data_IF_689384206174
#
_entry.id   IF_689384206174
#
_cell.length_a   1.000
_cell.length_b   1.000
_cell.length_c   1.000
_cell.angle_alpha   90.00
_cell.angle_beta   90.00
_cell.angle_gamma   90.00
#
_symmetry.space_group_name_H-M   'P 1'
#
loop_
_entity.id
_entity.type
_entity.pdbx_description
1 polymer ?
#
# COMPACT_ATOMS: atom_id res chain seq x y z
N UNK A 1 -40.47 -12.04 41.24
CA UNK A 1 -39.07 -12.33 40.79
C UNK A 1 -38.50 -12.45 39.98
N UNK A 2 -38.53 -11.84 38.56
CA UNK A 2 -38.04 -11.54 37.45
C UNK A 2 -36.45 -11.65 37.75
N UNK A 3 -35.41 -12.09 37.49
CA UNK A 3 -34.28 -12.38 37.54
C UNK A 3 -34.33 -11.32 36.17
N UNK A 4 -33.51 -10.06 36.68
CA UNK A 4 -33.20 -9.01 35.50
C UNK A 4 -32.17 -9.41 34.43
N UNK A 5 -32.74 -9.73 33.36
CA UNK A 5 -31.70 -9.83 32.54
C UNK A 5 -31.17 -9.16 32.06
N UNK A 6 -29.90 -9.26 31.41
CA UNK A 6 -29.02 -8.06 31.61
C UNK A 6 -28.28 -8.07 30.12
N UNK A 7 -29.47 -7.91 28.74
CA UNK A 7 -29.08 -8.06 27.46
C UNK A 7 -28.33 -6.61 27.20
N UNK A 8 -28.09 -5.35 27.76
CA UNK A 8 -27.41 -4.54 27.71
C UNK A 8 -26.06 -4.63 28.00
N UNK A 9 -25.81 -5.58 29.18
CA UNK A 9 -24.02 -5.73 29.10
C UNK A 9 -23.56 -6.42 28.33
N UNK A 10 -24.35 -7.57 27.77
CA UNK A 10 -23.86 -8.47 26.52
C UNK A 10 -23.75 -7.91 25.15
N UNK A 11 -24.53 -6.85 24.92
CA UNK A 11 -24.61 -5.76 24.04
C UNK A 11 -23.47 -5.14 23.78
N UNK A 12 -23.13 -4.25 24.93
CA UNK A 12 -21.89 -3.72 25.65
C UNK A 12 -20.76 -4.35 25.10
N UNK A 13 -20.90 -5.54 25.40
CA UNK A 13 -19.33 -6.24 25.79
C UNK A 13 -19.32 -6.63 24.41
N UNK A 14 -20.20 -7.20 23.27
CA UNK A 14 -20.05 -7.57 21.81
C UNK A 14 -19.64 -6.14 21.11
N UNK A 15 -19.99 -5.40 21.51
CA UNK A 15 -19.89 -3.81 20.90
C UNK A 15 -18.26 -3.55 20.84
N UNK A 16 -17.94 -3.57 22.19
CA UNK A 16 -16.70 -3.43 22.82
C UNK A 16 -15.71 -4.40 21.71
N UNK A 17 -16.34 -5.70 21.88
CA UNK A 17 -15.06 -6.40 21.64
C UNK A 17 -15.01 -6.49 19.68
N UNK A 18 -16.19 -6.15 19.22
CA UNK A 18 -16.23 -5.93 17.61
C UNK A 18 -15.46 -4.36 17.29
N UNK A 19 -15.32 -3.38 18.31
CA UNK A 19 -14.15 -2.53 17.87
C UNK A 19 -12.61 -2.52 18.24
N UNK A 20 -12.60 -3.41 19.00
CA UNK A 20 -11.45 -4.12 19.69
C UNK A 20 -10.74 -4.77 18.40
N UNK A 21 -11.24 -5.60 17.61
CA UNK A 21 -10.97 -6.43 16.29
C UNK A 21 -11.01 -5.42 15.23
N UNK A 22 -11.59 -4.57 14.96
CA UNK A 22 -11.38 -3.87 13.75
C UNK A 22 -9.94 -2.68 14.16
N UNK A 23 -9.82 -2.28 15.16
CA UNK A 23 -8.10 -1.44 15.74
C UNK A 23 -7.06 -2.59 15.49
N UNK A 24 -7.79 -4.06 15.24
CA UNK A 24 -6.12 -4.96 15.29
C UNK A 24 -6.61 -5.21 13.97
N UNK A 25 -7.05 -4.52 13.42
CA UNK A 25 -7.02 -5.00 11.92
C UNK A 25 -6.14 -3.82 10.92
N UNK A 26 -5.43 -2.51 11.50
CA UNK A 26 -4.67 -1.81 11.08
C UNK A 26 -3.37 -2.67 10.40
N UNK A 27 -3.00 -3.39 9.31
CA UNK A 27 -2.20 -3.66 8.84
C UNK A 27 -1.16 -2.65 8.82
N UNK A 28 0.00 -2.90 9.80
CA UNK A 28 1.40 -2.10 9.31
C UNK A 28 1.68 -2.13 7.64
N UNK A 29 1.41 -1.31 7.15
CA UNK A 29 1.79 -1.48 5.73
C UNK A 29 3.59 -1.13 5.97
N UNK A 30 4.37 -2.18 5.56
CA UNK A 30 5.71 -2.53 5.73
C UNK A 30 6.57 -1.02 4.80
N UNK A 31 7.08 -0.50 4.98
CA UNK A 31 8.24 0.57 4.84
C UNK A 31 8.31 0.27 2.51
N UNK A 32 8.27 0.38 1.90
CA UNK A 32 8.80 0.43 0.54
C UNK A 32 9.98 0.20 0.68
N UNK A 33 10.67 -0.82 -0.56
CA UNK A 33 12.05 -0.60 -0.25
C UNK A 33 12.48 0.17 -1.27
N UNK A 34 13.74 0.70 -1.58
CA UNK A 34 14.24 1.90 -2.19
C UNK A 34 15.03 1.50 -3.07
N UNK A 35 15.04 1.67 -4.78
CA UNK A 35 16.38 1.46 -5.60
C UNK A 35 16.03 2.44 -6.25
N UNK A 36 17.40 3.13 -5.91
CA UNK A 36 17.71 4.23 -6.98
C UNK A 36 19.03 4.29 -7.85
N UNK A 37 18.63 4.45 -8.90
CA UNK A 37 19.15 4.30 -10.22
C UNK A 37 19.98 5.38 -10.93
N UNK A 38 21.03 5.50 -10.97
CA UNK A 38 21.99 6.69 -11.32
C UNK A 38 22.54 6.02 -12.55
N UNK A 39 22.26 7.45 -13.59
CA UNK A 39 23.05 6.94 -15.01
C UNK A 39 23.85 8.42 -15.32
N UNK A 40 25.33 7.74 -15.78
CA UNK A 40 26.25 8.96 -15.94
C UNK A 40 25.64 9.82 -17.20
N UNK A 41 25.50 11.11 -17.26
CA UNK A 41 25.75 11.51 -18.83
C UNK A 41 24.43 11.59 -19.56
N UNK A 42 23.50 10.62 -19.15
CA UNK A 42 22.36 10.19 -19.93
C UNK A 42 21.57 11.74 -20.28
N UNK A 43 21.73 12.12 -21.45
CA UNK A 43 20.47 12.73 -21.83
C UNK A 43 19.23 12.64 -21.54
N UNK A 44 18.21 13.54 -21.48
CA UNK A 44 16.84 13.43 -21.35
C UNK A 44 16.11 13.06 -22.79
N UNK A 45 16.63 13.17 -23.56
CA UNK A 45 16.46 12.72 -25.07
C UNK A 45 16.53 10.97 -25.25
N UNK A 46 17.75 10.33 -24.18
CA UNK A 46 17.81 9.10 -25.00
C UNK A 46 16.95 7.91 -24.68
N UNK A 47 15.97 7.80 -23.77
CA UNK A 47 15.40 7.28 -23.33
C UNK A 47 14.18 6.60 -24.60
N UNK A 48 13.73 5.52 -24.63
CA UNK A 48 12.23 5.35 -25.98
C UNK A 48 11.31 5.88 -25.25
N UNK A 49 11.25 5.35 -24.05
CA UNK A 49 9.65 6.38 -23.63
C UNK A 49 9.88 8.33 -23.60
N UNK A 50 10.59 8.74 -23.75
CA UNK A 50 11.31 10.01 -24.34
C UNK A 50 11.27 10.52 -25.64
N UNK A 51 11.19 9.06 -26.30
CA UNK A 51 10.97 8.84 -27.71
C UNK A 51 12.30 8.92 -28.79
N UNK A 52 13.19 8.34 -28.20
CA UNK A 52 14.59 8.08 -28.57
C UNK A 52 14.30 6.84 -29.40
N UNK A 53 14.78 6.77 -30.83
CA UNK A 53 14.73 6.02 -31.55
C UNK A 53 16.02 5.31 -32.11
N UNK A 54 17.04 5.71 -31.42
CA UNK A 54 18.61 5.53 -31.87
C UNK A 54 18.67 4.32 -30.58
N UNK A 55 18.75 5.00 -28.87
CA UNK A 55 19.11 3.89 -27.85
C UNK A 55 18.03 3.43 -27.52
N UNK A 56 17.80 2.03 -27.41
CA UNK A 56 16.86 1.05 -27.44
C UNK A 56 17.09 1.10 -25.58
N UNK A 57 15.92 1.56 -24.94
CA UNK A 57 15.70 1.13 -23.43
C UNK A 57 14.71 0.30 -23.16
N UNK A 58 14.26 -1.16 -23.23
CA UNK A 58 13.46 -1.38 -23.24
C UNK A 58 13.07 -1.70 -21.77
N UNK A 59 13.80 -2.32 -20.94
CA UNK A 59 13.43 -2.57 -19.03
C UNK A 59 13.33 -1.01 -18.58
N UNK A 60 13.56 -0.16 -18.97
CA UNK A 60 13.76 1.32 -18.72
C UNK A 60 12.08 2.02 -18.92
N UNK A 61 11.43 1.28 -20.47
CA UNK A 61 10.52 1.58 -20.99
C UNK A 61 9.66 1.03 -20.54
N UNK A 62 9.73 -0.56 -19.65
CA UNK A 62 8.89 -0.97 -19.49
C UNK A 62 8.26 -0.56 -17.65
N UNK A 63 9.48 0.32 -17.24
CA UNK A 63 9.37 0.39 -15.74
C UNK A 63 8.71 1.61 -15.97
N UNK A 64 8.69 2.60 -16.92
CA UNK A 64 8.00 3.88 -16.87
C UNK A 64 6.18 3.90 -17.31
N UNK A 65 6.01 2.32 -17.90
CA UNK A 65 4.54 1.88 -17.82
C UNK A 65 4.27 1.54 -16.50
N UNK A 66 5.25 1.08 -15.54
CA UNK A 66 4.52 0.18 -14.22
C UNK A 66 3.56 1.22 -13.28
#
# INVERSE_FOLDING_TARGET
MVPWSRPAASAVVLLLASAALLASAATSVAAPNIVYILSDDQGYADTGFMGSSEVLTPQLDALAKS
#
